data_IF_689722899035
#
_entry.id   IF_689722899035
#
_cell.length_a   1.000
_cell.length_b   1.000
_cell.length_c   1.000
_cell.angle_alpha   90.00
_cell.angle_beta   90.00
_cell.angle_gamma   90.00
#
_symmetry.space_group_name_H-M   'P 1'
#
loop_
_entity.id
_entity.type
_entity.pdbx_description
1 polymer ?
#
# COMPACT_ATOMS: atom_id res chain seq x y z
N UNK A 1 10.06 4.82 29.17
CA UNK A 1 10.28 4.80 27.75
C UNK A 1 10.60 5.93 27.68
N UNK A 2 11.14 7.01 27.55
CA UNK A 2 11.41 8.40 26.84
C UNK A 2 11.79 8.05 25.49
N UNK A 3 11.03 8.47 24.88
CA UNK A 3 11.04 8.43 23.08
C UNK A 3 11.93 9.97 22.73
N UNK A 4 12.51 9.44 21.56
CA UNK A 4 13.22 11.41 21.00
C UNK A 4 12.94 11.74 20.03
N UNK A 5 11.95 10.92 19.19
CA UNK A 5 11.35 11.01 17.82
C UNK A 5 9.90 9.94 17.80
N UNK A 6 8.81 10.59 17.25
CA UNK A 6 8.09 9.97 17.31
C UNK A 6 7.00 10.43 16.12
N UNK A 7 6.22 9.48 14.83
CA UNK A 7 5.18 9.81 13.75
C UNK A 7 4.41 8.75 13.94
N UNK A 8 3.29 9.25 13.62
CA UNK A 8 2.09 8.90 13.77
C UNK A 8 1.45 8.68 15.02
N UNK A 9 1.05 6.70 15.26
CA UNK A 9 -0.03 6.35 16.49
C UNK A 9 -1.43 7.24 16.36
N UNK A 10 -2.29 7.73 15.40
CA UNK A 10 -3.48 8.33 14.96
C UNK A 10 -2.88 9.94 15.81
N UNK A 11 -1.98 10.40 15.38
CA UNK A 11 -1.82 12.32 15.35
C UNK A 11 -0.59 12.28 14.29
N UNK A 12 -1.84 13.53 13.39
CA UNK A 12 -0.98 13.27 12.15
C UNK A 12 -1.24 14.94 11.96
N UNK A 13 0.36 15.31 11.85
CA UNK A 13 0.05 16.54 11.17
C UNK A 13 1.37 16.37 9.58
N UNK A 14 0.28 16.74 9.08
CA UNK A 14 0.68 17.16 7.62
C UNK A 14 0.13 18.25 7.13
N UNK A 15 1.44 18.75 5.89
CA UNK A 15 0.60 19.61 4.82
C UNK A 15 1.71 19.31 3.68
N UNK A 16 1.31 20.65 2.65
CA UNK A 16 1.79 20.48 1.47
C UNK A 16 3.66 20.08 1.27
N UNK A 17 4.06 19.02 0.78
CA UNK A 17 5.72 18.76 1.01
C UNK A 17 6.00 18.18 1.95
N UNK A 18 4.89 18.03 3.20
CA UNK A 18 5.22 17.98 4.73
C UNK A 18 4.92 17.07 5.54
N UNK A 19 5.65 16.13 6.63
CA UNK A 19 5.26 15.14 7.39
C UNK A 19 5.76 15.30 8.76
N UNK A 20 4.82 16.16 9.71
CA UNK A 20 5.41 16.60 10.87
C UNK A 20 5.75 15.50 12.25
N UNK A 21 6.95 15.30 12.72
CA UNK A 21 6.83 14.58 13.63
C UNK A 21 7.02 15.02 15.12
N UNK A 22 6.59 14.23 15.84
CA UNK A 22 7.27 14.78 17.54
C UNK A 22 8.46 14.30 17.92
N UNK A 23 8.87 14.96 18.74
CA UNK A 23 10.38 15.18 19.19
C UNK A 23 10.29 14.61 21.39
N UNK A 24 9.32 14.87 21.24
CA UNK A 24 9.49 14.46 22.85
C UNK A 24 8.08 13.91 23.71
N UNK A 25 8.04 13.20 24.60
CA UNK A 25 7.60 12.45 25.34
C UNK A 25 5.85 13.36 25.26
N UNK A 26 5.64 14.41 25.37
CA UNK A 26 4.61 15.45 25.64
C UNK A 26 3.89 15.42 24.20
N UNK A 27 4.14 14.50 23.08
CA UNK A 27 3.92 14.67 21.81
C UNK A 27 3.53 16.31 21.42
N UNK A 28 4.65 17.01 21.35
CA UNK A 28 5.00 18.29 20.96
C UNK A 28 5.42 18.27 19.50
N UNK A 29 4.87 19.01 18.41
CA UNK A 29 5.49 18.72 17.20
C UNK A 29 6.42 20.25 17.34
N UNK A 30 7.45 19.56 16.90
CA UNK A 30 8.75 20.63 16.54
C UNK A 30 9.42 20.46 15.50
N UNK A 31 10.25 21.28 14.09
CA UNK A 31 10.02 21.09 12.94
C UNK A 31 11.65 19.89 12.62
N UNK A 32 10.81 18.63 12.77
CA UNK A 32 12.02 17.41 12.37
C UNK A 32 11.23 16.81 11.26
N UNK A 33 10.50 17.93 10.30
CA UNK A 33 9.56 17.38 9.40
C UNK A 33 10.10 16.28 8.55
N UNK A 34 9.90 15.20 7.86
CA UNK A 34 9.76 14.49 6.22
C UNK A 34 9.58 14.85 5.42
N UNK A 35 10.53 15.59 4.37
CA UNK A 35 10.11 16.10 3.32
C UNK A 35 9.15 14.93 2.63
N UNK A 36 7.85 15.29 1.65
CA UNK A 36 7.37 14.42 0.87
C UNK A 36 7.14 14.92 -0.32
N UNK A 37 7.34 14.04 -1.52
CA UNK A 37 7.00 14.34 -2.77
C UNK A 37 6.17 13.22 -3.04
N UNK A 38 5.20 13.55 -4.26
CA UNK A 38 4.19 12.99 -5.21
C UNK A 38 3.90 13.63 -6.35
N UNK A 39 4.37 13.48 -7.55
CA UNK A 39 4.54 14.98 -9.04
C UNK A 39 3.07 14.57 -9.54
N UNK A 40 1.60 13.89 -8.88
CA UNK A 40 0.58 13.60 -9.21
C UNK A 40 -0.27 13.93 -8.24
N UNK A 41 -1.76 13.81 -8.73
CA UNK A 41 -2.63 13.75 -7.74
C UNK A 41 -3.18 11.85 -7.13
N UNK A 42 -3.73 12.27 -5.80
CA UNK A 42 -3.92 10.41 -6.04
C UNK A 42 -4.85 10.63 -4.69
N UNK A 43 -5.27 9.07 -5.04
CA UNK A 43 -6.88 9.13 -3.95
C UNK A 43 -6.47 8.76 -2.79
N UNK A 44 -7.09 8.76 -1.44
CA UNK A 44 -7.29 7.92 0.03
C UNK A 44 -8.62 7.75 0.40
N UNK A 45 -8.82 7.07 1.53
CA UNK A 45 -9.72 6.76 2.47
C UNK A 45 -9.88 7.66 3.15
N UNK A 46 -10.88 8.68 3.90
CA UNK A 46 -10.75 9.66 4.40
C UNK A 46 -11.32 9.12 5.81
N UNK A 47 -11.71 9.87 7.25
CA UNK A 47 -12.59 9.37 8.12
C UNK A 47 -13.77 9.08 8.39
N UNK A 48 -14.42 9.46 6.79
CA UNK A 48 -15.94 9.24 6.53
C UNK A 48 -16.24 7.66 5.86
N UNK A 49 -15.00 7.32 5.18
CA UNK A 49 -15.11 5.71 4.70
C UNK A 49 -15.13 6.24 3.15
N UNK A 50 -15.29 7.10 2.95
CA UNK A 50 -15.09 7.92 1.69
C UNK A 50 -14.05 8.05 0.68
N UNK A 51 -13.79 7.91 -0.39
CA UNK A 51 -12.49 8.00 -1.62
C UNK A 51 -12.96 9.41 -2.00
N UNK A 52 -11.94 9.72 -1.10
CA UNK A 52 -10.94 11.25 -1.69
C UNK A 52 -9.77 11.87 -2.30
N UNK A 53 -9.90 12.28 -3.30
CA UNK A 53 -8.45 12.69 -4.30
C UNK A 53 -7.74 13.58 -3.50
N UNK A 54 -6.31 13.74 -3.55
CA UNK A 54 -5.80 14.63 -2.64
C UNK A 54 -4.63 15.18 -3.52
N UNK A 55 -4.28 16.27 -3.17
CA UNK A 55 -3.65 17.09 -4.21
C UNK A 55 -2.07 16.84 -4.51
N UNK A 56 -1.66 17.04 -5.70
CA UNK A 56 0.23 16.71 -5.41
C UNK A 56 1.06 17.50 -4.32
N UNK A 57 1.80 16.42 -4.20
CA UNK A 57 2.81 16.53 -2.89
C UNK A 57 2.16 16.73 -1.54
N UNK A 58 0.61 16.15 -1.03
CA UNK A 58 -0.24 16.06 -0.02
C UNK A 58 -0.03 14.84 0.31
N UNK A 59 0.62 14.62 1.24
CA UNK A 59 0.32 13.59 2.21
C UNK A 59 -0.68 12.63 2.39
N UNK A 60 -1.29 11.42 2.18
CA UNK A 60 -2.19 10.27 2.33
C UNK A 60 -2.12 9.81 4.03
N UNK A 61 -3.03 10.36 4.71
CA UNK A 61 -3.25 9.46 6.21
C UNK A 61 -4.63 8.47 5.52
N UNK A 62 -4.84 7.08 4.89
CA UNK A 62 -5.58 6.29 4.94
C UNK A 62 -6.48 6.03 6.07
N UNK A 63 -7.88 5.72 6.33
CA UNK A 63 -8.50 5.24 7.06
C UNK A 63 -8.78 4.02 6.68
N UNK A 64 -8.89 3.30 5.78
CA UNK A 64 -9.52 2.29 5.61
C UNK A 64 -9.37 1.11 6.33
N UNK A 65 -10.11 0.34 7.13
CA UNK A 65 -9.95 -0.30 8.26
C UNK A 65 -9.37 -0.19 9.27
N UNK A 66 -8.93 1.22 9.57
CA UNK A 66 -8.26 2.27 10.40
C UNK A 66 -8.81 3.07 11.11
N UNK A 67 -9.07 3.18 12.37
CA UNK A 67 -9.78 4.32 12.79
C UNK A 67 -9.09 5.40 13.07
N UNK A 68 -7.36 4.97 13.49
CA UNK A 68 -6.13 6.36 13.42
C UNK A 68 -5.28 6.78 11.97
N UNK A 69 -6.14 5.68 11.19
CA UNK A 69 -5.47 6.19 9.93
C UNK A 69 -3.72 5.84 9.76
N UNK A 70 -3.50 5.85 9.00
CA UNK A 70 -1.70 5.30 8.31
C UNK A 70 -1.58 5.55 7.35
N UNK A 71 -0.16 6.70 7.61
CA UNK A 71 0.58 7.04 6.15
C UNK A 71 0.43 5.80 5.14
N UNK A 72 0.02 6.23 3.66
CA UNK A 72 -0.05 5.13 2.78
C UNK A 72 1.20 6.02 1.74
N UNK A 73 2.15 4.98 1.83
CA UNK A 73 2.86 5.25 0.33
C UNK A 73 2.71 4.22 -0.92
N UNK A 74 3.05 4.33 -2.01
CA UNK A 74 2.86 3.93 -2.96
C UNK A 74 3.79 3.61 -4.17
N UNK A 75 4.29 3.36 -5.01
CA UNK A 75 4.69 2.60 -6.29
C UNK A 75 4.24 3.78 -7.25
N UNK A 76 5.05 4.67 -8.16
CA UNK A 76 4.27 4.42 -9.63
C UNK A 76 3.45 3.60 -9.66
N UNK A 77 2.34 3.97 -10.29
CA UNK A 77 1.43 3.02 -10.66
C UNK A 77 0.47 3.64 -12.40
N UNK A 78 -0.01 2.86 -13.33
CA UNK A 78 -0.84 3.20 -14.02
C UNK A 78 -1.69 2.92 -14.56
N UNK A 79 -3.23 3.03 -14.05
CA UNK A 79 -4.28 2.36 -14.49
C UNK A 79 -4.19 2.93 -15.99
N UNK A 80 -4.80 1.77 -16.62
CA UNK A 80 -4.73 1.40 -18.36
C UNK A 80 -6.52 1.65 -18.74
N UNK A 81 -7.67 1.89 -17.56
CA UNK A 81 -8.66 1.50 -18.05
C UNK A 81 -8.67 3.48 -18.11
N UNK A 82 -9.66 3.31 -19.48
CA UNK A 82 -9.80 4.82 -20.05
C UNK A 82 -10.66 6.02 -19.31
N UNK A 83 -11.84 4.77 -18.12
CA UNK A 83 -12.92 5.60 -17.85
C UNK A 83 -13.08 4.84 -16.31
N UNK A 84 -12.76 4.72 -15.34
CA UNK A 84 -12.79 4.00 -13.97
C UNK A 84 -13.95 4.05 -13.86
N UNK A 85 -14.59 4.77 -13.49
CA UNK A 85 -16.63 4.89 -13.42
C UNK A 85 -17.42 3.48 -14.27
N UNK A 86 -16.91 3.05 -15.58
CA UNK A 86 -17.36 2.16 -16.59
C UNK A 86 -18.19 2.28 -17.49
N UNK A 87 -18.50 3.92 -17.16
CA UNK A 87 -19.56 4.42 -18.11
C UNK A 87 -19.33 4.46 -19.75
N UNK A 88 -18.06 4.06 -20.15
CA UNK A 88 -17.80 4.36 -21.11
C UNK A 88 -17.26 2.72 -21.85
N UNK A 89 -17.95 1.77 -21.27
CA UNK A 89 -17.87 0.25 -21.55
C UNK A 89 -18.85 -0.02 -22.88
N UNK A 90 -18.63 -0.92 -23.23
CA UNK A 90 -19.12 -1.04 -24.31
C UNK A 90 -20.26 -2.13 -23.70
N UNK A 91 -21.45 -2.43 -24.06
CA UNK A 91 -22.38 -3.16 -23.16
C UNK A 91 -22.88 -4.49 -24.48
N UNK A 92 -22.92 -5.55 -24.20
CA UNK A 92 -23.08 -6.87 -25.04
C UNK A 92 -23.92 -8.29 -24.54
N UNK A 93 -24.60 -8.72 -25.78
CA UNK A 93 -25.48 -9.90 -25.53
C UNK A 93 -26.82 -9.29 -24.73
N UNK A 94 -27.51 -8.50 -24.60
CA UNK A 94 -28.29 -7.99 -24.09
C UNK A 94 -27.86 -7.30 -22.61
N UNK A 95 -27.00 -7.06 -22.41
CA UNK A 95 -26.85 -5.88 -21.25
C UNK A 95 -26.52 -4.98 -21.74
N UNK A 96 -27.22 -3.93 -20.79
CA UNK A 96 -26.87 -2.32 -20.81
C UNK A 96 -26.22 -1.67 -19.89
N UNK A 97 -25.95 -0.23 -20.46
CA UNK A 97 -25.34 0.57 -18.81
C UNK A 97 -26.07 1.16 -19.46
N UNK A 98 -26.39 2.11 -17.52
CA UNK A 98 -26.67 3.81 -17.18
C UNK A 98 -25.60 4.21 -16.20
N UNK A 99 -25.23 5.49 -16.61
CA UNK A 99 -24.07 5.97 -16.30
C UNK A 99 -24.89 7.06 -15.27
N UNK A 100 -23.78 7.32 -14.52
CA UNK A 100 -24.17 7.99 -12.69
C UNK A 100 -25.66 7.78 -12.00
N UNK A 101 -25.77 6.18 -12.31
CA UNK A 101 -27.18 5.89 -11.80
C UNK A 101 -27.30 6.23 -10.37
N UNK A 102 -25.82 5.89 -9.46
CA UNK A 102 -26.02 5.87 -7.91
C UNK A 102 -24.94 6.43 -6.83
N UNK A 103 -25.01 7.02 -6.15
CA UNK A 103 -24.01 7.08 -5.14
C UNK A 103 -22.44 5.75 -4.81
N UNK A 104 -21.38 6.62 -5.20
CA UNK A 104 -20.33 5.61 -5.42
C UNK A 104 -19.44 5.61 -4.06
N UNK A 105 -18.68 4.94 -3.86
CA UNK A 105 -17.62 5.01 -2.79
C UNK A 105 -16.59 6.72 -2.53
N UNK A 106 -16.73 7.36 -3.61
CA UNK A 106 -16.55 8.96 -3.29
C UNK A 106 -17.30 9.76 -2.96
N UNK A 107 -18.94 9.01 -2.60
CA UNK A 107 -19.75 10.08 -2.01
C UNK A 107 -20.77 10.73 -2.77
N UNK A 108 -19.98 10.80 -4.63
CA UNK A 108 -20.82 11.37 -5.72
C UNK A 108 -22.14 10.52 -6.49
N UNK A 109 -22.62 11.18 -7.26
CA UNK A 109 -23.29 10.20 -8.23
C UNK A 109 -23.03 10.18 -9.18
N UNK A 110 -21.56 9.11 -9.24
CA UNK A 110 -20.99 8.46 -10.42
C UNK A 110 -21.12 7.24 -10.80
N UNK A 111 -21.50 6.66 -10.03
CA UNK A 111 -21.34 4.70 -10.26
C UNK A 111 -21.88 4.47 -11.45
N UNK A 112 -21.64 3.53 -12.58
CA UNK A 112 -22.59 2.89 -13.23
C UNK A 112 -23.14 1.70 -13.13
N UNK A 113 -24.06 2.04 -13.36
CA UNK A 113 -25.27 0.65 -13.35
C UNK A 113 -25.18 -0.23 -14.95
N UNK A 114 -25.09 -1.57 -14.44
CA UNK A 114 -25.11 -2.58 -15.55
C UNK A 114 -26.18 -3.28 -15.25
N UNK A 115 -27.11 -3.49 -15.85
CA UNK A 115 -28.06 -4.02 -16.34
C UNK A 115 -27.84 -5.74 -17.13
N UNK A 116 -28.74 -6.60 -16.29
CA UNK A 116 -28.47 -8.03 -17.16
C UNK A 116 -29.91 -9.15 -17.27
N UNK A 117 -29.87 -9.58 -17.94
CA UNK A 117 -31.51 -10.12 -18.13
C UNK A 117 -31.84 -11.78 -18.07
N UNK A 118 -30.46 -11.96 -17.31
CA UNK A 118 -30.10 -13.59 -17.19
C UNK A 118 -29.80 -14.68 -18.20
N UNK A 119 -29.57 -13.81 -19.67
CA UNK A 119 -28.74 -14.36 -20.80
C UNK A 119 -27.29 -14.84 -20.62
N UNK A 120 -26.81 -16.30 -20.88
CA UNK A 120 -25.84 -16.41 -20.74
C UNK A 120 -24.88 -15.59 -21.77
N UNK A 121 -23.75 -15.03 -21.02
CA UNK A 121 -22.59 -14.16 -21.80
C UNK A 121 -23.18 -12.37 -21.69
N UNK A 122 -23.89 -12.24 -20.90
CA UNK A 122 -24.17 -10.62 -20.79
C UNK A 122 -23.41 -9.93 -20.30
N UNK A 123 -22.50 -9.32 -20.74
CA UNK A 123 -21.04 -8.37 -20.15
C UNK A 123 -21.26 -7.05 -20.37
N UNK A 124 -20.47 -6.25 -19.96
CA UNK A 124 -19.73 -4.98 -20.21
C UNK A 124 -18.29 -5.24 -20.79
N UNK A 125 -17.73 -4.32 -21.55
CA UNK A 125 -16.26 -4.30 -21.79
C UNK A 125 -15.63 -2.95 -21.83
N UNK A 126 -14.08 -3.07 -21.70
CA UNK A 126 -13.18 -2.06 -22.30
C UNK A 126 -12.35 -2.99 -23.21
N UNK A 127 -12.11 -2.45 -24.28
CA UNK A 127 -11.31 -3.44 -25.76
C UNK A 127 -10.04 -2.74 -25.54
N UNK A 128 -9.27 -3.13 -26.47
CA UNK A 128 -7.97 -2.30 -26.96
C UNK A 128 -7.25 -1.49 -26.04
N UNK A 129 -6.65 -2.38 -24.81
CA UNK A 129 -5.74 -1.87 -23.54
C UNK A 129 -4.64 -2.26 -24.33
N UNK A 130 -3.42 -1.34 -24.36
CA UNK A 130 -2.26 -1.63 -24.66
C UNK A 130 -1.16 -2.24 -23.16
N UNK A 131 -0.67 -3.43 -23.35
CA UNK A 131 0.11 -4.28 -22.42
C UNK A 131 1.30 -5.07 -22.49
N UNK A 132 1.64 -5.60 -21.94
CA UNK A 132 3.41 -6.04 -22.43
C UNK A 132 3.31 -7.73 -22.16
N UNK A 133 3.72 -8.30 -22.68
CA UNK A 133 3.19 -9.56 -23.06
C UNK A 133 4.65 -10.49 -21.80
N UNK A 134 3.89 -11.30 -20.92
CA UNK A 134 5.03 -11.69 -20.05
C UNK A 134 4.87 -11.20 -18.62
N UNK A 135 4.15 -9.82 -18.38
CA UNK A 135 4.21 -9.05 -17.76
C UNK A 135 2.58 -9.63 -16.46
N UNK A 136 3.06 -9.28 -15.24
CA UNK A 136 1.85 -9.06 -14.63
C UNK A 136 0.16 -8.21 -14.59
N UNK A 137 -0.84 -8.59 -14.44
CA UNK A 137 -1.17 -7.05 -14.41
C UNK A 137 -2.29 -7.34 -13.24
N UNK A 138 -2.52 -6.59 -12.29
CA UNK A 138 -4.14 -6.64 -11.56
C UNK A 138 -5.42 -5.93 -11.67
N UNK A 139 -6.50 -6.80 -12.17
CA UNK A 139 -7.42 -5.61 -12.65
C UNK A 139 -8.58 -5.88 -11.21
N UNK A 140 -8.89 -4.70 -11.20
CA UNK A 140 -9.80 -4.36 -9.97
C UNK A 140 -11.06 -3.30 -10.33
N UNK A 141 -11.55 -3.39 -9.24
CA UNK A 141 -13.22 -2.47 -9.12
C UNK A 141 -13.57 -2.63 -7.92
N UNK A 142 -14.72 -1.45 -7.92
CA UNK A 142 -15.65 -1.77 -6.74
C UNK A 142 -17.18 -2.29 -7.39
N UNK A 143 -17.69 -2.67 -7.10
CA UNK A 143 -19.09 -3.52 -7.00
C UNK A 143 -20.03 -3.96 -6.21
N UNK A 144 -21.33 -3.23 -6.39
CA UNK A 144 -22.38 -3.87 -5.55
C UNK A 144 -23.57 -4.18 -6.26
N UNK A 145 -24.29 -5.51 -5.54
CA UNK A 145 -25.81 -5.58 -5.75
C UNK A 145 -26.68 -4.42 -5.69
N UNK A 146 -27.30 -4.11 -6.54
CA UNK A 146 -28.32 -3.23 -6.52
C UNK A 146 -29.36 -3.75 -6.18
N UNK A 147 -29.90 -4.58 -7.12
CA UNK A 147 -31.16 -5.72 -7.34
C UNK A 147 -31.02 -6.87 -8.27
N UNK A 148 -31.83 -7.79 -7.68
CA UNK A 148 -31.45 -9.34 -8.78
C UNK A 148 -31.23 -10.62 -7.26
N UNK A 149 -30.68 -11.45 -7.52
CA UNK A 149 -30.13 -12.61 -6.77
C UNK A 149 -29.03 -13.55 -7.71
N UNK A 150 -27.92 -13.66 -7.54
CA UNK A 150 -26.64 -14.14 -8.08
C UNK A 150 -27.01 -15.75 -7.39
N UNK A 151 -26.86 -16.32 -8.48
CA UNK A 151 -27.51 -17.98 -8.26
C UNK A 151 -26.23 -18.64 -8.02
N UNK A 152 -25.09 -18.43 -8.80
CA UNK A 152 -23.86 -19.21 -8.37
C UNK A 152 -22.93 -18.14 -7.90
N UNK A 153 -22.39 -18.09 -7.11
CA UNK A 153 -21.61 -17.19 -6.58
C UNK A 153 -20.02 -16.54 -7.70
N UNK A 154 -19.71 -18.23 -7.92
CA UNK A 154 -18.34 -18.51 -8.40
C UNK A 154 -18.20 -18.59 -9.81
N UNK A 155 -19.93 -18.44 -10.73
CA UNK A 155 -20.17 -18.37 -12.52
C UNK A 155 -20.91 -17.52 -12.56
N UNK A 156 -22.24 -16.92 -11.25
CA UNK A 156 -22.53 -15.80 -12.33
C UNK A 156 -22.45 -14.53 -12.84
N UNK A 157 -21.36 -14.05 -11.45
CA UNK A 157 -20.76 -12.73 -11.31
C UNK A 157 -19.28 -12.69 -11.80
N UNK A 158 -18.58 -12.59 -12.83
CA UNK A 158 -17.27 -12.56 -12.97
C UNK A 158 -16.22 -11.20 -13.82
N UNK A 159 -15.40 -10.87 -12.88
CA UNK A 159 -14.73 -10.37 -13.94
C UNK A 159 -13.56 -11.33 -15.20
N UNK A 160 -13.52 -10.74 -15.84
CA UNK A 160 -12.98 -11.67 -17.18
C UNK A 160 -12.04 -11.21 -18.06
N UNK A 161 -10.58 -11.48 -17.77
CA UNK A 161 -9.34 -11.23 -18.78
C UNK A 161 -9.68 -11.46 -20.00
N UNK A 162 -9.29 -10.84 -20.85
CA UNK A 162 -8.49 -10.81 -22.18
C UNK A 162 -7.11 -10.44 -22.62
N UNK A 163 -6.72 -10.38 -21.57
CA UNK A 163 -4.77 -9.97 -21.04
C UNK A 163 -3.97 -10.96 -21.55
N UNK A 164 -5.26 -12.02 -21.71
CA UNK A 164 -3.99 -13.53 -22.23
C UNK A 164 -4.11 -14.21 -23.41
N UNK A 165 -4.72 -13.03 -24.22
CA UNK A 165 -4.64 -13.32 -25.64
C UNK A 165 -5.71 -14.55 -26.50
N UNK A 166 -6.80 -15.23 -25.84
CA UNK A 166 -7.01 -16.91 -25.85
C UNK A 166 -8.83 -16.46 -25.72
N UNK A 167 -9.07 -16.04 -25.69
CA UNK A 167 -10.70 -15.79 -25.00
C UNK A 167 -10.73 -15.85 -23.27
N UNK A 168 -11.35 -15.88 -23.19
CA UNK A 168 -12.58 -15.58 -21.66
C UNK A 168 -11.80 -17.60 -20.83
N UNK A 169 -10.72 -17.04 -20.71
CA UNK A 169 -10.22 -17.48 -19.56
C UNK A 169 -9.56 -17.64 -18.17
N UNK A 170 -10.99 -17.70 -17.12
CA UNK A 170 -11.11 -17.53 -16.16
C UNK A 170 -10.34 -16.94 -14.73
N UNK A 171 -9.56 -16.12 -15.02
CA UNK A 171 -9.50 -15.23 -13.58
C UNK A 171 -11.13 -14.37 -12.99
N UNK A 172 -11.61 -14.79 -11.95
CA UNK A 172 -12.59 -14.70 -11.65
C UNK A 172 -12.61 -13.25 -10.38
N UNK A 173 -13.65 -13.17 -10.09
CA UNK A 173 -13.58 -12.50 -8.30
C UNK A 173 -13.02 -13.08 -7.50
N UNK A 174 -13.98 -14.47 -7.93
CA UNK A 174 -14.71 -15.58 -6.49
C UNK A 174 -15.05 -14.89 -6.06
N UNK A 175 -16.27 -13.84 -5.47
CA UNK A 175 -16.65 -13.30 -4.72
C UNK A 175 -18.65 -13.14 -4.39
N UNK A 176 -18.87 -13.43 -3.86
CA UNK A 176 -20.52 -12.91 -3.87
C UNK A 176 -20.76 -11.37 -3.84
N UNK A 177 -21.37 -10.74 -4.52
CA UNK A 177 -21.80 -9.83 -4.46
C UNK A 177 -22.80 -9.60 -3.46
N UNK A 178 -22.65 -7.92 -2.76
CA UNK A 178 -23.82 -7.86 -1.26
C UNK A 178 -24.24 -6.61 -1.79
N UNK A 179 -25.38 -6.14 -1.19
CA UNK A 179 -25.83 -4.54 -1.04
C UNK A 179 -24.82 -3.65 -0.57
N UNK A 180 -23.53 -3.94 -0.80
CA UNK A 180 -22.55 -3.22 0.03
C UNK A 180 -22.02 -3.08 -0.81
N UNK A 181 -20.54 -1.81 -1.10
CA UNK A 181 -19.86 -1.54 -2.03
C UNK A 181 -18.55 -2.76 -1.66
N UNK A 182 -18.13 -3.82 -2.66
CA UNK A 182 -17.03 -4.34 -2.57
C UNK A 182 -15.61 -3.96 -3.23
N UNK A 183 -14.58 -4.12 -3.17
CA UNK A 183 -13.45 -4.18 -3.89
C UNK A 183 -13.30 -5.41 -4.04
N UNK A 184 -13.19 -5.39 -5.49
CA UNK A 184 -12.52 -7.23 -5.98
C UNK A 184 -11.62 -6.94 -6.69
N UNK A 185 -10.72 -7.93 -6.96
CA UNK A 185 -9.58 -8.19 -7.38
C UNK A 185 -9.15 -9.13 -8.18
N UNK A 186 -8.36 -9.33 -9.48
CA UNK A 186 -7.50 -10.70 -9.75
C UNK A 186 -6.10 -10.16 -10.38
N UNK A 187 -5.08 -10.99 -10.43
CA UNK A 187 -3.94 -10.64 -10.80
C UNK A 187 -3.66 -11.82 -12.24
N UNK A 188 -3.39 -11.46 -13.67
CA UNK A 188 -2.88 -12.42 -14.21
C UNK A 188 -1.60 -12.15 -14.90
N UNK A 189 -0.85 -12.95 -15.68
CA UNK A 189 0.36 -12.59 -16.34
C UNK A 189 -0.18 -12.78 -18.12
N UNK A 190 0.18 -11.47 -18.64
CA UNK A 190 -0.24 -11.19 -20.19
C UNK A 190 0.98 -12.45 -20.89
N UNK A 191 -0.01 -12.68 -21.83
CA UNK A 191 0.58 -13.72 -23.15
C UNK A 191 0.53 -12.70 -24.56
N UNK A 192 -0.40 -11.55 -24.41
CA UNK A 192 -0.47 -10.29 -25.73
C UNK A 192 -0.04 -9.32 -25.56
N UNK A 193 0.17 -8.24 -26.57
CA UNK A 193 0.33 -7.04 -26.42
C UNK A 193 -0.82 -5.67 -26.46
N UNK A 194 -2.01 -6.64 -26.83
CA UNK A 194 -3.57 -5.84 -26.64
C UNK A 194 -4.35 -6.65 -25.91
N UNK A 195 -5.10 -6.16 -24.88
CA UNK A 195 -6.04 -6.68 -23.89
C UNK A 195 -7.50 -5.92 -24.00
N UNK A 196 -8.64 -6.85 -23.48
CA UNK A 196 -9.50 -6.22 -22.66
C UNK A 196 -10.22 -6.42 -21.32
N UNK A 197 -10.92 -6.26 -20.51
CA UNK A 197 -11.38 -6.33 -19.39
C UNK A 197 -12.95 -6.52 -19.71
N UNK A 198 -13.80 -7.35 -19.06
CA UNK A 198 -14.58 -7.75 -19.33
C UNK A 198 -15.23 -7.84 -17.88
N UNK A 199 -16.68 -7.36 -17.87
CA UNK A 199 -17.53 -7.61 -16.27
C UNK A 199 -18.71 -8.37 -16.70
N UNK A 200 -19.03 -9.69 -16.14
CA UNK A 200 -19.59 -10.52 -17.05
C UNK A 200 -21.04 -11.05 -15.53
N UNK A 201 -22.22 -10.95 -16.02
CA UNK A 201 -23.19 -11.86 -15.11
C UNK A 201 -23.99 -12.69 -16.02
N UNK A 202 -24.42 -13.42 -15.39
CA UNK A 202 -25.04 -14.80 -16.28
C UNK A 202 -26.50 -14.44 -15.35
N UNK A 203 -26.93 -14.09 -14.32
CA UNK A 203 -28.31 -13.93 -14.06
C UNK A 203 -29.02 -12.52 -14.02
N UNK A 204 -30.22 -12.62 -13.93
CA UNK A 204 -30.67 -10.82 -14.04
C UNK A 204 -30.50 -9.89 -12.88
N UNK A 205 -30.01 -9.20 -13.28
CA UNK A 205 -29.34 -8.38 -12.03
C UNK A 205 -28.98 -7.16 -12.49
N UNK A 206 -28.98 -5.94 -11.66
CA UNK A 206 -28.47 -4.76 -11.60
C UNK A 206 -27.27 -4.63 -10.88
N UNK A 207 -26.32 -4.31 -11.09
CA UNK A 207 -25.19 -4.22 -10.60
C UNK A 207 -24.19 -3.00 -10.49
N UNK A 208 -23.76 -2.27 -9.91
CA UNK A 208 -23.08 -1.13 -9.82
C UNK A 208 -21.52 -1.39 -10.12
N UNK A 209 -21.19 -0.57 -10.53
CA UNK A 209 -19.84 -0.73 -10.85
C UNK A 209 -19.06 0.78 -10.97
N UNK A 210 -17.74 0.61 -10.08
CA UNK A 210 -17.02 1.62 -10.00
C UNK A 210 -15.65 1.72 -9.49
N UNK A 211 -14.58 2.52 -9.53
CA UNK A 211 -13.32 2.34 -9.59
C UNK A 211 -12.47 1.49 -10.67
N UNK A 212 -12.92 0.93 -11.73
CA UNK A 212 -12.23 -0.09 -12.66
C UNK A 212 -10.71 0.47 -12.67
N UNK A 213 -10.09 -0.50 -12.51
CA UNK A 213 -8.27 -0.20 -12.88
C UNK A 213 -7.79 -1.70 -13.41
N UNK A 214 -6.97 -1.43 -14.40
CA UNK A 214 -5.70 -2.38 -15.01
C UNK A 214 -4.49 -1.66 -14.59
N UNK A 215 -3.82 -2.14 -13.78
CA UNK A 215 -2.34 -1.95 -13.18
C UNK A 215 -1.34 -3.24 -13.57
N UNK A 216 0.05 -2.95 -14.05
CA UNK A 216 1.20 -3.30 -13.81
C UNK A 216 1.68 -3.54 -12.92
N UNK A 217 1.84 -4.89 -12.39
CA UNK A 217 1.92 -5.36 -11.45
C UNK A 217 1.22 -6.31 -10.54
N UNK A 218 1.40 -7.50 -9.38
CA UNK A 218 0.50 -8.42 -8.66
C UNK A 218 -0.32 -7.78 -7.74
N UNK A 219 -0.58 -6.72 -7.66
CA UNK A 219 -1.45 -6.54 -6.61
C UNK A 219 -2.28 -5.16 -6.90
N UNK A 220 -2.99 -4.76 -6.77
CA UNK A 220 -3.82 -3.58 -6.80
C UNK A 220 -3.48 -2.13 -5.55
N UNK A 221 -3.32 -1.22 -6.28
CA UNK A 221 -3.26 0.57 -5.62
C UNK A 221 -4.14 0.78 -5.53
N UNK A 222 -4.43 2.32 -4.44
CA UNK A 222 -5.29 3.01 -4.37
C UNK A 222 -5.99 3.64 -5.72
N UNK A 223 -6.85 3.73 -5.56
CA UNK A 223 -8.02 4.20 -6.88
C UNK A 223 -7.00 5.27 -7.49
N UNK A 224 -6.97 5.14 -9.16
CA UNK A 224 -6.37 6.17 -10.17
C UNK A 224 -7.24 6.58 -10.85
N UNK A 225 -7.92 7.86 -10.77
CA UNK A 225 -9.08 7.85 -11.43
C UNK A 225 -8.65 8.89 -12.85
N UNK A 226 -9.72 7.93 -13.68
CA UNK A 226 -9.40 7.88 -15.53
C UNK A 226 -10.48 8.72 -15.73
N UNK A 227 -10.35 9.72 -16.62
CA UNK A 227 -11.37 10.42 -17.49
C UNK A 227 -11.37 10.71 -18.57
N UNK A 228 -11.08 9.71 -19.77
CA UNK A 228 -11.44 8.97 -21.21
C UNK A 228 -9.81 9.25 -21.68
N UNK A 229 -8.82 9.39 -20.95
CA UNK A 229 -7.54 9.55 -21.30
C UNK A 229 -7.13 8.25 -22.30
N UNK A 230 -6.79 8.70 -23.26
CA UNK A 230 -6.41 7.35 -23.99
C UNK A 230 -4.96 7.27 -23.77
N UNK A 231 -4.65 5.60 -23.70
CA UNK A 231 -3.34 5.10 -22.53
C UNK A 231 -3.60 5.26 -21.31
N UNK A 232 -4.61 5.74 -20.50
CA UNK A 232 -4.32 5.77 -18.98
C UNK A 232 -4.22 7.09 -18.29
N UNK A 233 -3.73 6.69 -16.82
CA UNK A 233 -3.28 8.52 -16.21
C UNK A 233 -2.55 7.16 -15.12
N UNK A 234 -1.56 8.32 -15.19
CA UNK A 234 -0.16 7.45 -13.71
C UNK A 234 -0.34 7.98 -12.76
N UNK A 235 -0.49 7.28 -11.90
CA UNK A 235 -0.06 8.26 -10.65
C UNK A 235 1.64 8.04 -9.95
N UNK A 236 2.28 9.05 -9.61
CA UNK A 236 3.49 9.07 -9.36
C UNK A 236 3.76 8.31 -7.89
N UNK A 237 5.01 7.34 -8.04
CA UNK A 237 5.75 7.06 -6.51
C UNK A 237 5.54 8.32 -5.46
N UNK A 238 5.68 7.87 -4.47
CA UNK A 238 5.39 8.73 -3.38
C UNK A 238 6.93 8.36 -2.69
N UNK A 239 7.56 9.31 -1.84
CA UNK A 239 8.72 9.61 -1.10
C UNK A 239 8.59 10.77 0.52
N UNK A 240 9.11 10.18 1.46
CA UNK A 240 8.97 10.44 2.44
C UNK A 240 9.98 10.81 3.12
N UNK A 241 11.06 11.38 3.34
CA UNK A 241 12.38 11.64 3.83
C UNK A 241 12.86 12.66 4.51
N UNK A 242 14.08 12.21 5.14
CA UNK A 242 15.12 13.44 5.67
C UNK A 242 14.57 14.13 7.24
N UNK A 243 13.89 13.62 7.67
CA UNK A 243 13.36 14.04 9.06
C UNK A 243 14.30 13.21 10.49
N UNK A 244 14.59 14.35 11.09
CA UNK A 244 15.36 14.35 12.56
C UNK A 244 16.61 15.17 12.55
N UNK A 245 17.42 14.71 13.38
CA UNK A 245 18.60 15.24 13.35
C UNK A 245 19.47 14.97 14.52
N UNK A 246 21.11 14.80 14.92
CA UNK A 246 21.92 14.43 15.74
C UNK A 246 21.77 14.36 16.66
N UNK A 247 20.67 15.13 16.94
CA UNK A 247 20.23 15.76 18.90
C UNK A 247 18.86 14.75 19.56
N UNK A 248 18.74 13.94 18.01
CA UNK A 248 17.44 12.70 18.47
C UNK A 248 18.18 11.66 18.00
N UNK A 249 19.01 11.29 17.30
CA UNK A 249 19.56 9.62 17.65
C UNK A 249 20.78 9.55 18.40
N UNK A 250 20.62 8.82 18.98
CA UNK A 250 22.13 7.75 19.45
C UNK A 250 22.63 7.44 18.80
N UNK A 251 24.11 7.44 18.60
CA UNK A 251 24.82 6.54 18.21
C UNK A 251 25.20 5.32 18.77
N UNK A 252 25.83 5.21 19.89
CA UNK A 252 26.02 4.52 20.57
C UNK A 252 24.96 3.28 20.84
N UNK A 253 23.72 3.68 20.93
CA UNK A 253 22.78 2.52 21.41
C UNK A 253 21.05 3.23 21.48
N UNK A 254 20.39 1.98 20.95
CA UNK A 254 18.71 3.11 20.69
C UNK A 254 18.02 1.79 20.41
N UNK A 255 16.67 2.52 19.94
CA UNK A 255 15.86 1.28 19.50
C UNK A 255 15.13 2.04 18.37
N UNK A 256 15.08 1.60 17.05
CA UNK A 256 14.40 2.28 15.88
C UNK A 256 13.14 0.77 16.20
N UNK A 257 11.46 1.46 16.05
CA UNK A 257 10.43 1.04 16.32
C UNK A 257 9.10 1.44 15.64
N UNK A 258 8.81 0.50 14.23
CA UNK A 258 7.65 1.21 13.62
C UNK A 258 6.35 -0.26 13.55
N UNK A 259 5.47 0.28 13.27
CA UNK A 259 4.18 -0.42 13.37
C UNK A 259 3.64 -0.33 11.64
N UNK A 260 3.83 -1.13 10.81
CA UNK A 260 4.27 -0.82 9.27
C UNK A 260 3.74 -2.70 8.79
N UNK A 261 2.69 -2.34 7.57
CA UNK A 261 2.56 -3.49 6.93
C UNK A 261 3.05 -3.15 5.41
N UNK A 262 3.55 -4.33 4.68
CA UNK A 262 3.90 -4.04 3.26
C UNK A 262 2.31 -4.19 2.45
N UNK A 263 2.71 -3.65 1.05
CA UNK A 263 1.41 -3.92 0.18
C UNK A 263 0.77 -4.87 -0.27
N UNK A 264 2.31 -6.08 -0.63
CA UNK A 264 1.90 -7.15 -0.92
C UNK A 264 3.61 -7.67 -1.02
N UNK A 265 3.18 -8.96 -0.59
CA UNK A 265 4.35 -9.71 -0.39
C UNK A 265 4.75 -10.66 -2.22
N UNK A 266 5.20 -9.63 -2.60
CA UNK A 266 5.63 -10.10 -3.87
C UNK A 266 7.44 -9.89 -4.00
N UNK A 267 7.88 -10.32 -3.17
CA UNK A 267 9.81 -10.09 -3.60
C UNK A 267 10.07 -9.14 -3.18
N UNK A 268 9.87 -7.74 -3.51
CA UNK A 268 10.28 -6.37 -3.27
C UNK A 268 11.13 -5.92 -2.28
N UNK A 269 11.97 -5.91 -2.10
CA UNK A 269 12.83 -5.22 -0.81
C UNK A 269 12.02 -4.04 -0.54
N UNK A 270 11.71 -3.49 1.14
CA UNK A 270 10.68 -2.19 1.06
C UNK A 270 11.58 -1.98 1.99
N UNK A 271 12.17 -1.03 2.47
CA UNK A 271 13.11 -0.17 3.83
C UNK A 271 12.39 1.56 4.40
N UNK A 272 12.52 1.12 5.57
CA UNK A 272 13.07 2.46 6.39
C UNK A 272 14.18 2.55 7.54
N UNK A 273 14.72 3.39 7.82
CA UNK A 273 15.79 3.57 7.98
C UNK A 273 16.37 4.96 9.23
N UNK A 274 16.55 4.91 10.26
CA UNK A 274 17.55 6.40 10.74
C UNK A 274 19.47 6.08 10.24
N UNK A 275 19.42 6.72 9.68
CA UNK A 275 21.00 7.05 9.20
C UNK A 275 21.99 8.24 8.61
N UNK A 276 22.90 8.41 8.54
CA UNK A 276 24.29 9.02 8.31
C UNK A 276 24.03 10.27 7.28
N UNK A 277 22.95 9.96 5.99
CA UNK A 277 22.79 10.24 4.89
C UNK A 277 23.62 9.91 3.93
N UNK A 278 24.19 9.31 4.34
CA UNK A 278 25.37 8.88 3.02
C UNK A 278 25.31 7.02 2.31
N UNK A 279 25.05 6.68 1.05
CA UNK A 279 24.45 5.69 0.43
C UNK A 279 25.69 4.79 1.28
N UNK A 280 24.64 3.54 2.10
CA UNK A 280 25.18 2.39 2.06
C UNK A 280 26.32 2.11 3.43
N UNK A 281 26.15 3.58 4.14
CA UNK A 281 27.36 3.39 4.96
C UNK A 281 26.26 3.34 6.30
N UNK A 282 26.75 4.05 7.27
CA UNK A 282 26.39 4.14 8.91
C UNK A 282 24.60 4.29 9.07
N UNK A 283 23.82 2.99 9.51
CA UNK A 283 22.35 2.89 9.69
C UNK A 283 21.88 1.88 10.62
N UNK A 284 20.63 2.35 10.96
CA UNK A 284 20.00 0.71 11.77
C UNK A 284 18.37 1.01 10.58
N UNK A 285 17.97 -0.07 10.03
CA UNK A 285 16.93 -0.43 9.15
C UNK A 285 15.96 -1.28 9.88
N UNK A 286 14.49 -1.12 9.21
CA UNK A 286 13.77 -2.35 9.57
C UNK A 286 13.02 -2.29 8.18
N UNK A 287 12.67 -3.47 7.42
CA UNK A 287 12.13 -3.51 6.17
C UNK A 287 11.53 -5.26 5.97
N UNK A 288 11.37 -5.41 4.82
CA UNK A 288 10.35 -6.21 4.14
C UNK A 288 11.27 -6.84 2.89
N UNK A 289 11.90 -8.06 3.16
CA UNK A 289 13.09 -8.52 1.98
C UNK A 289 12.58 -9.03 0.90
N UNK A 290 13.35 -10.07 0.04
CA UNK A 290 12.70 -10.73 -1.37
C UNK A 290 12.17 -11.85 -0.68
N UNK A 291 12.69 -12.52 0.48
CA UNK A 291 12.13 -13.80 0.92
C UNK A 291 10.80 -13.25 1.10
N UNK A 292 9.70 -14.21 1.22
CA UNK A 292 8.53 -14.66 1.20
C UNK A 292 7.97 -14.30 2.70
N UNK A 293 7.37 -12.79 3.21
CA UNK A 293 6.84 -12.48 4.25
C UNK A 293 7.88 -12.71 5.45
N UNK A 294 9.43 -11.90 5.07
CA UNK A 294 10.60 -11.96 5.77
C UNK A 294 10.44 -10.55 6.00
N UNK A 295 10.56 -10.29 7.22
CA UNK A 295 11.12 -8.99 8.20
C UNK A 295 12.47 -8.82 8.85
N UNK A 296 12.80 -8.06 8.41
CA UNK A 296 14.50 -7.77 8.60
C UNK A 296 14.50 -6.43 9.41
N UNK A 297 15.93 -7.08 10.34
CA UNK A 297 16.45 -5.76 10.98
C UNK A 297 17.93 -5.49 10.77
N UNK A 298 18.44 -4.91 10.43
CA UNK A 298 19.88 -4.35 9.78
C UNK A 298 20.67 -3.53 11.00
N UNK A 299 21.56 -3.05 11.25
CA UNK A 299 22.63 -2.36 11.81
C UNK A 299 23.84 -2.27 10.95
N UNK A 300 24.07 -1.13 10.50
CA UNK A 300 25.71 -1.29 9.57
C UNK A 300 26.54 -0.37 10.11
N UNK A 301 28.28 -0.33 9.85
CA UNK A 301 28.92 0.90 10.63
C UNK A 301 30.10 0.89 9.81
N UNK A 302 30.48 1.87 8.65
CA UNK A 302 31.92 2.07 8.02
C UNK A 302 30.98 1.14 6.68
N UNK A 303 30.07 1.46 6.45
CA UNK A 303 29.82 0.37 4.93
C UNK A 303 29.80 -1.52 5.28
N UNK A 304 30.09 -1.71 6.71
CA UNK A 304 30.50 -3.25 7.04
C UNK A 304 28.89 -3.13 7.85
N UNK A 305 28.24 -4.88 7.63
CA UNK A 305 27.19 -5.04 8.35
C UNK A 305 27.74 -5.30 9.68
N UNK A 306 27.04 -4.94 10.44
CA UNK A 306 27.35 -5.52 12.25
C UNK A 306 26.12 -6.18 12.79
N UNK A 307 25.07 -6.22 12.39
CA UNK A 307 23.77 -7.75 13.01
C UNK A 307 22.98 -7.31 11.80
N UNK A 308 22.33 -8.67 11.06
CA UNK A 308 21.52 -8.81 9.75
C UNK A 308 20.37 -9.44 10.64
N UNK A 309 19.41 -9.28 11.41
CA UNK A 309 19.08 -10.00 11.90
C UNK A 309 17.11 -10.15 10.89
N UNK A 310 16.84 -11.31 10.85
CA UNK A 310 15.54 -11.67 10.45
C UNK A 310 14.36 -12.57 10.71
N UNK A 311 13.41 -12.32 10.51
CA UNK A 311 12.19 -13.97 10.93
C UNK A 311 10.98 -13.38 9.83
N UNK A 312 10.42 -14.37 9.84
CA UNK A 312 9.14 -14.85 8.68
C UNK A 312 7.86 -14.86 9.85
N UNK A 313 7.46 -14.14 9.42
CA UNK A 313 5.67 -13.80 9.52
C UNK A 313 4.60 -14.41 9.04
N UNK A 314 3.36 -14.96 9.82
CA UNK A 314 2.50 -15.46 9.24
C UNK A 314 1.79 -14.60 7.76
N UNK A 315 2.26 -13.05 7.67
CA UNK A 315 1.81 -12.14 6.64
C UNK A 315 1.68 -10.41 6.66
N UNK A 316 3.18 -10.55 5.94
CA UNK A 316 3.74 -9.22 5.88
C UNK A 316 2.48 -8.16 5.30
N UNK A 317 1.44 -8.31 4.99
CA UNK A 317 0.90 -7.76 4.87
C UNK A 317 -0.49 -7.13 5.74
N UNK A 318 0.06 -7.27 6.96
CA UNK A 318 -0.59 -7.38 8.39
C UNK A 318 0.72 -6.36 8.76
N UNK A 319 -0.64 -5.66 10.04
CA UNK A 319 0.14 -4.64 10.34
C UNK A 319 1.32 -5.86 11.71
N UNK A 320 1.98 -5.09 11.39
CA UNK A 320 3.66 -6.32 12.85
C UNK A 320 4.15 -4.63 13.39
N UNK A 321 4.09 -4.91 15.08
CA UNK A 321 4.68 -3.77 15.98
C UNK A 321 6.59 -4.52 16.03
N UNK A 322 7.21 -3.64 15.14
CA UNK A 322 8.85 -4.07 15.08
C UNK A 322 9.56 -3.42 15.83
N UNK A 323 10.73 -3.59 16.80
CA UNK A 323 11.46 -3.32 17.18
C UNK A 323 12.61 -3.63 17.25
N UNK A 324 13.76 -3.01 16.68
CA UNK A 324 15.30 -3.13 16.42
C UNK A 324 15.74 -2.19 17.25
N UNK A 325 16.64 -3.04 18.16
CA UNK A 325 17.68 -2.69 20.12
C UNK A 325 19.11 -2.56 18.70
N UNK A 326 19.59 -1.60 18.88
CA UNK A 326 21.06 -1.34 18.67
C UNK A 326 22.02 -0.63 19.59
N UNK A 327 22.84 -1.40 20.02
CA UNK A 327 23.83 -1.56 21.01
C UNK A 327 24.86 -2.10 20.37
N UNK A 328 26.61 -1.84 20.97
CA UNK A 328 27.49 -2.41 20.58
C UNK A 328 27.42 -3.82 21.39
N UNK A 329 27.35 -4.71 20.64
CA UNK A 329 27.54 -6.42 20.68
C UNK A 329 26.05 -6.84 21.80
N UNK A 330 24.77 -6.08 21.68
CA UNK A 330 23.05 -6.63 21.71
C UNK A 330 22.51 -5.77 20.85
N UNK A 331 22.57 -6.37 19.60
CA UNK A 331 21.21 -6.24 18.64
C UNK A 331 19.92 -7.54 18.89
N UNK A 332 19.03 -6.98 18.73
CA UNK A 332 18.00 -7.71 18.99
C UNK A 332 16.88 -7.19 18.01
N UNK A 333 16.03 -8.14 17.74
CA UNK A 333 15.06 -7.98 16.55
C UNK A 333 13.78 -8.49 17.42
N UNK A 334 12.57 -7.52 17.98
CA UNK A 334 11.64 -7.69 18.40
C UNK A 334 10.34 -7.81 17.57
N UNK A 335 9.10 -8.60 17.10
CA UNK A 335 8.32 -8.46 16.34
C UNK A 335 6.67 -8.80 17.24
N UNK A 336 6.28 -8.47 17.48
CA UNK A 336 4.63 -8.57 17.86
C UNK A 336 4.96 -9.02 19.64
N UNK A 337 5.56 -8.55 20.24
CA UNK A 337 5.92 -8.72 22.05
C UNK A 337 6.96 -10.01 21.96
N UNK A 338 7.28 -10.89 20.63
CA UNK A 338 8.45 -11.67 20.72
C UNK A 338 9.74 -11.15 20.28
N UNK A 339 10.85 -11.59 21.26
CA UNK A 339 12.67 -11.57 20.65
C UNK A 339 12.49 -12.88 19.75
N UNK A 340 12.75 -12.59 18.41
CA UNK A 340 12.61 -13.15 17.41
C UNK A 340 14.21 -13.90 16.53
N UNK A 341 14.94 -12.71 16.82
CA UNK A 341 16.60 -12.76 16.34
C UNK A 341 17.42 -11.75 17.19
N UNK A 342 18.68 -12.53 17.65
CA UNK A 342 19.84 -11.40 18.13
C UNK A 342 21.40 -11.87 17.80
N UNK A 343 22.09 -11.09 18.08
CA UNK A 343 23.44 -10.67 17.69
C UNK A 343 24.03 -10.16 18.58
N UNK A 344 25.18 -11.00 19.32
CA UNK A 344 25.70 -10.38 20.61
C UNK A 344 27.08 -10.17 20.04
N UNK A 345 27.09 -9.82 18.64
CA UNK A 345 29.00 -9.25 18.36
C UNK A 345 28.47 -7.81 17.35
N UNK A 346 29.31 -6.92 17.42
CA UNK A 346 29.35 -5.66 16.22
C UNK A 346 29.33 -4.39 17.10
N UNK A 347 29.50 -3.25 16.16
CA UNK A 347 29.60 -2.32 16.90
C UNK A 347 28.39 -1.38 16.38
N UNK A 348 28.13 -0.29 17.35
CA UNK A 348 26.91 0.14 16.84
C UNK A 348 27.33 1.49 15.69
N UNK A 349 26.62 2.19 14.69
CA UNK A 349 26.45 3.03 13.87
C UNK A 349 27.30 4.46 14.42
N UNK A 350 27.32 5.26 13.39
CA UNK A 350 27.49 6.62 13.91
C UNK A 350 27.33 7.36 12.82
N UNK A 351 27.14 8.99 13.28
CA UNK A 351 26.39 9.98 12.81
C UNK A 351 25.07 9.70 12.28
N UNK A 352 24.18 8.90 13.17
CA UNK A 352 22.95 8.92 12.84
C UNK A 352 22.13 10.35 12.75
N UNK A 353 22.04 11.17 11.58
CA UNK A 353 21.06 12.35 11.91
C UNK A 353 19.96 11.94 10.89
N UNK A 354 19.25 11.32 9.99
CA UNK A 354 18.30 11.26 9.41
C UNK A 354 17.45 10.17 9.25
N UNK A 355 15.98 10.12 9.42
CA UNK A 355 15.17 9.45 9.51
C UNK A 355 14.61 9.11 8.11
N UNK A 356 14.17 8.14 7.11
CA UNK A 356 14.30 7.92 6.01
C UNK A 356 13.32 6.74 5.38
N UNK A 357 12.14 6.60 4.51
CA UNK A 357 11.26 5.80 4.43
C UNK A 357 12.04 4.93 2.66
N UNK A 358 13.38 4.76 3.04
CA UNK A 358 14.29 4.44 2.25
C UNK A 358 15.65 3.44 3.00
N UNK A 359 16.41 2.85 1.90
CA UNK A 359 18.00 2.68 2.64
C UNK A 359 18.86 3.35 2.18
N UNK A 360 18.71 5.01 2.14
CA UNK A 360 19.57 5.81 1.54
C UNK A 360 19.36 5.53 -0.21
N UNK A 361 18.45 6.50 -0.10
CA UNK A 361 17.77 6.97 -1.84
C UNK A 361 17.77 5.81 -2.63
N UNK A 362 17.65 4.49 -2.63
CA UNK A 362 17.29 3.19 -2.68
C UNK A 362 16.32 2.13 -1.60
N UNK A 363 15.75 1.24 -2.42
CA UNK A 363 14.50 0.60 -1.36
C UNK A 363 13.70 1.12 -0.90
N UNK A 364 13.00 1.60 -1.45
CA UNK A 364 11.51 2.56 -0.60
C UNK A 364 10.78 2.22 0.12
N UNK A 365 10.31 2.48 0.97
CA UNK A 365 9.43 1.91 1.73
C UNK A 365 7.99 2.55 1.27
N UNK A 366 7.39 1.32 0.21
CA UNK A 366 6.25 1.19 -0.40
C UNK A 366 5.12 0.27 0.68
N UNK A 367 4.50 0.84 1.02
CA UNK A 367 3.44 -0.12 2.54
C UNK A 367 2.32 1.41 3.37
N UNK A 368 2.58 0.72 4.55
CA UNK A 368 1.68 1.06 5.35
C UNK A 368 1.99 1.36 6.59
N UNK A 369 2.44 2.52 6.97
CA UNK A 369 3.20 3.03 8.27
C UNK A 369 1.53 3.77 9.47
N UNK A 370 1.65 2.92 10.66
CA UNK A 370 1.03 3.20 11.60
C UNK A 370 1.55 4.02 12.97
N UNK A 371 2.73 3.87 12.99
CA UNK A 371 3.68 4.52 13.62
C UNK A 371 5.37 4.10 13.32
N UNK A 372 6.12 5.22 13.85
CA UNK A 372 7.22 5.44 13.75
C UNK A 372 8.11 5.80 14.86
N UNK A 373 8.82 5.24 15.89
CA UNK A 373 9.91 5.75 16.68
C UNK A 373 10.73 5.77 17.01
N UNK A 374 11.34 6.37 17.74
CA UNK A 374 13.16 6.14 17.98
C UNK A 374 13.34 6.47 19.76
N UNK A 375 14.25 5.57 20.37
CA UNK A 375 14.65 5.83 22.03
C UNK A 375 16.20 5.85 21.64
N UNK A 376 16.65 6.56 22.09
CA UNK A 376 18.21 7.23 22.66
C UNK A 376 18.10 6.22 23.46
N UNK A 377 17.85 5.17 24.09
CA UNK A 377 18.34 4.25 24.82
C UNK A 377 18.12 2.73 24.19
N UNK A 378 19.18 1.82 24.33
CA UNK A 378 18.76 0.60 24.64
C UNK A 378 17.62 0.06 25.37
N UNK A 379 16.88 -0.87 25.18
CA UNK A 379 14.96 -0.64 26.47
C UNK A 379 15.48 -2.41 26.61
N UNK A 380 14.97 -2.85 27.74
CA UNK A 380 15.34 -3.74 28.34
C UNK A 380 14.19 -4.68 27.76
N UNK A 381 14.60 -6.40 27.73
CA UNK A 381 13.26 -6.94 27.08
C UNK A 381 12.06 -6.97 27.41
N UNK A 382 12.08 -6.55 28.65
CA UNK A 382 10.61 -6.38 29.30
C UNK A 382 10.17 -4.91 28.73
N UNK A 383 10.72 -3.92 28.71
CA UNK A 383 10.33 -2.80 27.61
C UNK A 383 10.19 -2.84 26.38
N UNK A 384 10.91 -3.75 25.51
CA UNK A 384 10.91 -4.18 24.15
C UNK A 384 9.96 -5.09 24.38
N UNK A 385 8.95 -5.95 24.52
CA UNK A 385 7.78 -6.82 24.58
C UNK A 385 6.86 -5.72 24.98
N UNK A 386 6.81 -5.11 26.01
CA UNK A 386 5.36 -4.04 26.23
C UNK A 386 5.45 -2.87 25.16
N UNK A 387 6.44 -2.80 24.15
CA UNK A 387 6.63 -1.83 23.04
C UNK A 387 5.85 -2.16 21.83
N UNK A 388 6.00 -3.62 21.63
CA UNK A 388 5.85 -4.25 20.46
C UNK A 388 4.37 -5.48 20.72
N UNK A 389 3.68 -5.53 21.96
CA UNK A 389 2.69 -6.06 22.24
C UNK A 389 1.47 -5.03 22.04
#
# INVERSE_FOLDING_TARGET
MSKTFQFGNGEWAIGKETVLAYNDENNNFKPLPFTFDRGSIATVVNKDGLIETVGIDEPRIDFLNNTKGHLLLEPSRQNLITNYTGASFTAFNGASITANDSVSPDGTTNATLMTTTGSASELIQQASISITSGQSYTVSGYFKLKSGTLSDPDNAFKGLDGLNGGGITGSTFNSTLTSEWQRLSFTVTSSTTSGRVQIKCEDAAEILVWGLQVELGAYETSIIPTSGQSGGVTRSAETCDGAGNSTVFNDSEGVLYVEIAALADDGTNRRLSINDNVFDNDRVLIGYSSNSNEIQGQSRTGSSTQAALAHTVSDATSFHKIAMKYKANDFALWIDGVEVDTDLNGTSPAGLIVAAFDRGATQDFYGKVKDFRVYDTALSDSELQTLTT
#
